data_IF_833456212045
#
_entry.id   IF_833456212045
#
_cell.length_a   1.000
_cell.length_b   1.000
_cell.length_c   1.000
_cell.angle_alpha   90.00
_cell.angle_beta   90.00
_cell.angle_gamma   90.00
#
_symmetry.space_group_name_H-M   'P 1'
#
loop_
_entity.id
_entity.type
_entity.pdbx_description
1 polymer ?
#
# COMPACT_ATOMS: atom_id res chain seq x y z
N UNK A 1 2.72 -8.63 17.32
CA UNK A 1 3.14 -7.44 17.36
C UNK A 1 4.12 -7.18 16.64
N UNK A 2 5.22 -7.77 15.99
CA UNK A 2 6.51 -7.72 15.43
C UNK A 2 6.04 -7.95 13.18
N UNK A 3 4.72 -8.50 13.16
CA UNK A 3 4.58 -8.11 11.99
C UNK A 3 4.14 -7.24 11.02
N UNK A 4 3.46 -6.14 12.22
CA UNK A 4 2.86 -4.93 11.03
C UNK A 4 4.14 -3.90 11.25
N UNK A 5 5.02 -4.33 11.64
CA UNK A 5 6.51 -3.39 11.64
C UNK A 5 7.09 -3.02 10.28
N UNK A 6 6.71 -4.34 9.51
CA UNK A 6 7.56 -4.45 8.06
C UNK A 6 6.23 -4.33 6.86
N UNK A 7 5.38 -3.99 7.22
CA UNK A 7 4.18 -4.26 6.58
C UNK A 7 4.01 -2.74 5.21
N UNK A 8 4.16 -2.02 6.37
CA UNK A 8 3.78 -0.64 5.95
C UNK A 8 5.20 0.63 5.49
N UNK A 9 6.62 0.07 5.57
CA UNK A 9 7.41 0.60 4.57
C UNK A 9 7.84 -0.19 3.66
N UNK A 10 7.47 -1.86 3.19
CA UNK A 10 7.71 -2.62 2.60
C UNK A 10 7.56 -1.87 0.92
N UNK A 11 6.26 -1.61 1.11
CA UNK A 11 5.90 -0.94 -0.04
C UNK A 11 6.17 0.37 -0.23
N UNK A 12 6.36 1.59 0.48
CA UNK A 12 7.19 2.62 -0.21
C UNK A 12 8.59 2.54 -0.66
N UNK A 13 9.01 1.35 -0.08
CA UNK A 13 10.62 1.13 -0.58
C UNK A 13 10.46 0.49 -1.99
N UNK A 14 9.54 -0.41 -2.31
CA UNK A 14 9.55 -1.02 -3.25
C UNK A 14 8.89 -0.03 -4.59
N UNK A 15 8.06 0.89 -4.25
CA UNK A 15 7.46 2.38 -5.04
C UNK A 15 9.09 2.80 -5.45
N UNK A 16 9.98 3.24 -4.12
CA UNK A 16 10.97 3.72 -4.84
C UNK A 16 12.30 2.99 -5.88
N UNK A 17 12.66 1.93 -5.54
CA UNK A 17 12.79 1.29 -6.20
C UNK A 17 12.62 0.82 -7.45
N UNK A 18 11.34 0.76 -7.85
CA UNK A 18 10.48 0.25 -9.64
C UNK A 18 10.62 2.12 -10.42
N UNK A 19 11.09 3.36 -9.72
CA UNK A 19 10.90 4.97 -10.01
C UNK A 19 12.51 4.69 -10.61
N UNK A 20 13.43 4.58 -9.28
CA UNK A 20 15.22 4.05 -9.61
C UNK A 20 15.46 3.23 -10.72
N UNK A 21 14.50 2.45 -11.00
CA UNK A 21 15.14 1.64 -11.96
C UNK A 21 14.53 1.86 -13.25
N UNK A 22 13.71 2.78 -13.28
CA UNK A 22 13.00 3.59 -14.51
C UNK A 22 11.72 2.77 -14.66
N UNK A 23 11.02 1.82 -14.46
CA UNK A 23 10.21 0.75 -14.44
C UNK A 23 8.66 1.74 -14.02
N UNK A 24 8.62 3.09 -13.22
CA UNK A 24 7.70 3.64 -12.71
C UNK A 24 8.18 5.03 -13.74
N UNK A 25 7.50 6.15 -13.96
CA UNK A 25 7.43 7.09 -14.22
C UNK A 25 6.71 7.98 -13.03
N UNK A 26 7.89 8.59 -12.25
CA UNK A 26 6.95 9.92 -11.39
C UNK A 26 6.36 10.98 -12.01
N UNK A 27 6.37 11.08 -12.80
CA UNK A 27 5.44 12.29 -12.93
C UNK A 27 4.06 11.32 -13.40
N UNK A 28 4.03 10.18 -14.12
CA UNK A 28 2.63 9.62 -14.50
C UNK A 28 2.00 8.81 -12.83
N UNK A 29 3.05 8.44 -12.38
CA UNK A 29 2.61 7.81 -10.99
C UNK A 29 3.10 8.11 -9.77
N UNK A 30 1.59 7.73 -8.95
CA UNK A 30 1.48 8.34 -7.51
C UNK A 30 1.04 6.90 -6.71
N UNK A 31 1.61 6.85 -5.56
CA UNK A 31 1.34 5.97 -4.26
C UNK A 31 -0.04 6.84 -3.39
N UNK A 32 -0.76 6.01 -3.04
CA UNK A 32 -1.38 6.72 -2.18
C UNK A 32 -1.23 5.82 -0.88
N UNK A 33 -0.81 6.19 0.46
CA UNK A 33 -0.39 4.82 1.37
C UNK A 33 -1.52 5.46 2.57
N UNK A 34 -2.70 4.23 2.64
CA UNK A 34 -3.73 4.84 3.63
C UNK A 34 -3.40 4.01 4.78
N UNK A 35 -2.77 4.77 5.99
CA UNK A 35 -2.61 4.04 7.67
C UNK A 35 -4.16 4.37 8.56
N UNK A 36 -4.77 3.11 9.48
CA UNK A 36 -5.98 3.28 10.22
C UNK A 36 -5.06 3.43 11.37
N UNK A 37 -5.47 4.28 12.06
CA UNK A 37 -4.70 4.81 13.63
C UNK A 37 -4.78 3.35 14.82
N UNK A 38 -3.75 2.76 14.61
CA UNK A 38 -4.33 1.61 15.84
C UNK A 38 -3.12 1.26 16.50
N UNK A 39 -3.91 0.73 18.00
CA UNK A 39 -2.70 1.10 19.35
C UNK A 39 -1.59 1.98 19.21
N UNK A 40 -2.07 3.18 19.58
CA UNK A 40 -1.24 4.51 19.05
C UNK A 40 -0.63 4.72 20.71
N UNK A 41 -1.24 3.60 21.68
CA UNK A 41 -0.39 3.74 23.13
C UNK A 41 1.22 3.40 22.85
N UNK A 42 0.88 2.30 21.89
CA UNK A 42 2.09 1.25 22.10
C UNK A 42 3.71 1.70 21.11
N UNK A 43 4.69 1.66 22.18
CA UNK A 43 5.98 2.49 21.33
C UNK A 43 6.03 1.78 20.18
N UNK A 44 6.09 0.62 20.27
CA UNK A 44 6.29 0.14 18.59
C UNK A 44 5.57 0.11 17.40
N UNK A 45 4.12 0.72 17.70
CA UNK A 45 3.57 1.48 16.56
C UNK A 45 4.17 2.78 15.99
N UNK A 46 4.13 3.59 17.30
CA UNK A 46 5.00 4.63 17.29
C UNK A 46 6.18 4.83 16.44
N UNK A 47 7.21 3.76 16.55
CA UNK A 47 8.68 4.04 16.24
C UNK A 47 8.28 3.51 14.45
N UNK A 48 7.44 2.97 14.20
CA UNK A 48 6.74 2.04 13.02
C UNK A 48 6.22 3.34 12.48
N UNK A 49 5.50 4.36 12.61
CA UNK A 49 4.75 5.44 12.27
C UNK A 49 5.86 5.99 11.67
N UNK A 50 6.67 6.85 12.86
CA UNK A 50 7.72 7.78 12.35
C UNK A 50 8.61 7.40 11.48
N UNK A 51 8.84 5.61 11.21
CA UNK A 51 9.89 5.06 10.33
C UNK A 51 9.65 5.35 8.85
N UNK A 52 7.60 5.28 8.89
CA UNK A 52 7.53 5.32 7.75
C UNK A 52 6.94 6.98 7.10
N UNK A 53 6.89 7.67 8.13
CA UNK A 53 6.96 9.32 7.79
C UNK A 53 8.10 9.64 7.06
N UNK A 54 9.25 9.25 8.14
CA UNK A 54 10.94 9.49 7.40
C UNK A 54 10.57 8.89 6.08
N UNK A 55 10.04 7.80 5.69
CA UNK A 55 10.63 6.92 4.46
C UNK A 55 9.69 7.83 3.52
N UNK A 56 8.24 8.13 3.87
CA UNK A 56 7.69 8.80 2.85
C UNK A 56 7.96 10.48 2.43
N UNK A 57 8.78 11.06 3.27
CA UNK A 57 9.37 12.48 3.19
C UNK A 57 10.29 12.37 2.50
N UNK A 58 11.81 11.57 2.58
CA UNK A 58 12.51 11.25 1.96
C UNK A 58 12.30 10.91 0.67
N UNK A 59 11.45 10.18 0.29
CA UNK A 59 11.05 9.60 -1.23
C UNK A 59 10.30 11.05 -1.93
N UNK A 60 9.31 11.34 -1.11
CA UNK A 60 9.15 12.89 -1.57
C UNK A 60 10.13 13.71 -2.06
N UNK A 61 10.91 13.97 -1.07
CA UNK A 61 11.90 14.60 -1.32
C UNK A 61 12.81 14.48 -2.40
N UNK A 62 13.00 13.23 -2.78
CA UNK A 62 13.68 12.83 -4.14
C UNK A 62 13.03 13.12 -5.44
N UNK A 63 11.42 12.59 -5.28
CA UNK A 63 10.77 12.48 -6.46
C UNK A 63 9.66 13.35 -7.13
N UNK A 64 9.46 14.07 -5.85
CA UNK A 64 8.31 15.13 -6.12
C UNK A 64 8.76 16.10 -6.96
N UNK A 65 7.42 16.23 -7.78
CA UNK A 65 7.32 17.63 -8.90
C UNK A 65 6.36 18.63 -8.82
N UNK A 66 6.41 19.62 -9.69
CA UNK A 66 5.38 20.29 -9.81
C UNK A 66 3.90 19.85 -10.02
N UNK A 67 3.63 18.94 -10.29
CA UNK A 67 2.70 18.45 -10.34
C UNK A 67 2.18 17.24 -8.97
N UNK A 68 3.13 17.74 -8.08
CA UNK A 68 2.74 16.97 -6.70
C UNK A 68 3.45 15.95 -6.02
N UNK A 69 3.17 15.17 -5.03
CA UNK A 69 3.62 14.36 -4.47
C UNK A 69 3.99 12.91 -5.17
N UNK A 70 4.88 11.79 -5.29
CA UNK A 70 4.65 10.59 -5.70
C UNK A 70 4.18 9.84 -4.77
N UNK A 71 4.32 10.01 -3.20
CA UNK A 71 3.84 9.31 -2.23
C UNK A 71 2.48 9.97 -1.29
N UNK A 72 1.31 9.84 -1.19
CA UNK A 72 0.84 10.27 -0.74
C UNK A 72 0.24 9.87 0.70
N UNK A 73 0.73 10.42 1.61
CA UNK A 73 0.41 9.50 3.19
C UNK A 73 -0.57 9.67 3.78
N UNK A 74 -1.42 9.53 4.47
CA UNK A 74 -2.48 9.62 5.10
C UNK A 74 -2.80 8.91 6.66
N UNK A 75 -2.44 9.09 7.52
CA UNK A 75 -3.05 8.77 9.10
C UNK A 75 -4.16 8.97 9.53
N UNK A 76 -4.86 8.55 9.36
CA UNK A 76 -6.02 9.34 9.82
C UNK A 76 -7.48 7.79 9.18
N UNK A 77 -8.20 7.38 10.04
CA UNK A 77 -9.64 6.61 9.83
C UNK A 77 -10.34 7.58 8.20
N UNK A 78 -11.20 6.64 7.01
CA UNK A 78 -11.76 7.13 6.47
C UNK A 78 -12.99 6.69 6.37
N UNK A 79 -13.98 7.35 6.13
CA UNK A 79 -15.36 6.91 5.73
C UNK A 79 -15.27 5.67 5.10
N UNK A 80 -16.93 4.91 4.92
CA UNK A 80 -16.29 4.01 4.05
C UNK A 80 -16.80 4.35 2.76
N UNK A 81 -17.08 5.79 2.53
CA UNK A 81 -17.73 6.13 1.38
C UNK A 81 -16.16 6.91 0.69
N UNK A 82 -15.54 7.40 1.62
CA UNK A 82 -13.97 7.97 1.07
C UNK A 82 -13.58 6.62 0.97
N UNK A 83 -13.06 5.79 1.78
CA UNK A 83 -12.32 4.14 1.45
C UNK A 83 -13.20 4.01 -0.21
N UNK A 84 -14.55 3.67 -0.30
CA UNK A 84 -15.00 3.49 -1.88
C UNK A 84 -14.42 4.04 -2.77
N UNK A 85 -14.27 5.62 -2.33
CA UNK A 85 -13.80 6.52 -3.43
C UNK A 85 -12.49 6.44 -3.91
N UNK A 86 -11.64 5.89 -2.97
CA UNK A 86 -10.56 6.13 -3.06
C UNK A 86 -9.74 4.56 -4.16
N UNK A 87 -10.76 3.51 -3.85
CA UNK A 87 -10.74 1.97 -4.61
C UNK A 87 -11.44 2.46 -6.14
N UNK A 88 -12.41 3.66 -6.08
CA UNK A 88 -12.91 3.99 -7.42
C UNK A 88 -11.43 4.58 -8.57
N UNK A 89 -10.85 5.33 -7.55
CA UNK A 89 -9.90 6.02 -8.11
C UNK A 89 -8.30 5.08 -8.31
N UNK A 90 -8.14 4.51 -7.82
CA UNK A 90 -7.03 3.83 -7.88
C UNK A 90 -6.99 2.31 -9.30
N UNK A 91 -6.00 2.75 -9.86
CA UNK A 91 -5.76 1.71 -10.85
C UNK A 91 -5.20 0.16 -10.48
N UNK A 92 -4.24 0.27 -9.15
CA UNK A 92 -4.15 -0.84 -8.67
C UNK A 92 -4.01 -0.93 -7.49
N UNK A 93 -4.76 -1.79 -5.84
CA UNK A 93 -4.48 -2.16 -5.04
C UNK A 93 -3.31 -3.11 -4.44
N UNK A 94 -2.23 -2.59 -4.10
CA UNK A 94 -1.17 -2.90 -3.23
C UNK A 94 -1.70 -3.34 -1.90
N UNK A 95 -1.89 -5.42 -1.54
CA UNK A 95 -1.75 -5.84 -0.61
C UNK A 95 -0.68 -6.41 0.13
N UNK A 96 0.45 -5.60 0.23
CA UNK A 96 1.89 -6.63 0.82
C UNK A 96 1.92 -7.22 1.97
N UNK A 97 0.50 -7.50 2.73
CA UNK A 97 1.25 -7.45 4.32
C UNK A 97 1.82 -8.95 4.75
N UNK A 98 2.65 -9.18 5.73
CA UNK A 98 3.56 -10.17 5.77
C UNK A 98 2.99 -11.56 6.57
N UNK A 99 1.77 -11.29 6.74
CA UNK A 99 0.56 -11.98 7.60
C UNK A 99 -0.79 -11.39 8.04
N UNK A 100 -1.52 -12.30 7.11
CA UNK A 100 -3.34 -11.56 7.21
C UNK A 100 -3.93 -12.77 7.45
N UNK A 101 -4.53 -12.64 8.26
CA UNK A 101 -5.96 -13.57 8.62
C UNK A 101 -6.88 -13.81 7.68
N UNK A 102 -7.28 -12.16 7.02
CA UNK A 102 -8.15 -11.81 6.27
C UNK A 102 -8.21 -10.73 6.07
N UNK A 103 -7.91 -10.19 4.78
CA UNK A 103 -8.24 -8.94 4.03
C UNK A 103 -8.92 -8.51 3.78
N UNK A 104 -10.04 -7.72 4.12
CA UNK A 104 -10.79 -7.49 3.96
C UNK A 104 -10.88 -6.51 2.95
N UNK A 105 -9.66 -5.57 2.82
CA UNK A 105 -9.98 -4.82 2.00
C UNK A 105 -9.66 -4.78 0.55
N UNK A 106 -8.79 -6.22 0.45
CA UNK A 106 -8.78 -6.83 -1.26
C UNK A 106 -10.16 -7.37 -1.18
N UNK A 107 -11.32 -7.87 -0.72
CA UNK A 107 -12.19 -8.32 -1.16
C UNK A 107 -13.17 -6.63 -1.55
N UNK A 108 -12.93 -5.77 -0.82
CA UNK A 108 -13.81 -4.51 -0.91
C UNK A 108 -13.30 -3.54 -1.94
N UNK A 109 -11.80 -3.84 -2.05
CA UNK A 109 -11.79 -3.18 -3.66
C UNK A 109 -12.18 -4.47 -5.12
N UNK A 110 -11.75 -4.97 -5.28
CA UNK A 110 -12.95 -6.18 -6.42
C UNK A 110 -14.26 -5.77 -6.23
N UNK A 111 -14.90 -5.58 -5.28
CA UNK A 111 -15.78 -5.36 -4.96
C UNK A 111 -16.71 -4.45 -5.50
N UNK A 112 -16.01 -2.93 -4.92
CA UNK A 112 -16.42 -1.58 -5.34
C UNK A 112 -15.83 -1.54 -7.17
N UNK A 113 -14.80 -2.20 -7.40
CA UNK A 113 -14.28 -2.14 -9.01
C UNK A 113 -15.05 -3.06 -9.79
N UNK A 114 -16.08 -3.64 -9.56
CA UNK A 114 -16.80 -4.67 -10.31
C UNK A 114 -17.08 -4.15 -11.43
N UNK A 115 -16.87 -4.64 -12.61
CA UNK A 115 -17.00 -4.78 -14.04
C UNK A 115 -16.33 -3.46 -14.57
N UNK A 116 -15.36 -2.62 -13.54
CA UNK A 116 -13.98 -1.72 -14.14
C UNK A 116 -13.23 -2.57 -14.16
N UNK A 117 -12.01 -2.12 -14.50
CA UNK A 117 -10.50 -2.58 -14.99
C UNK A 117 -10.02 -2.45 -13.46
N UNK A 118 -8.65 -2.61 -13.81
CA UNK A 118 -7.50 -2.57 -13.17
C UNK A 118 -6.72 -3.76 -12.00
N UNK A 119 -6.24 -3.79 -10.99
CA UNK A 119 -5.11 -4.92 -10.71
C UNK A 119 -5.63 -4.83 -9.10
N UNK A 120 -5.53 -5.83 -8.69
CA UNK A 120 -5.06 -6.59 -6.96
C UNK A 120 -3.41 -7.09 -6.92
N UNK A 121 -2.76 -6.24 -6.60
CA UNK A 121 -1.07 -7.23 -5.99
C UNK A 121 -2.09 -7.51 -4.61
N UNK A 122 -1.71 -8.98 -4.05
CA UNK A 122 -2.09 -9.49 -3.08
C UNK A 122 -0.75 -10.65 -2.48
N UNK A 123 -0.63 -10.68 -1.30
CA UNK A 123 0.63 -11.26 -0.74
C UNK A 123 -0.51 -12.31 -0.41
N UNK A 124 0.85 -13.76 -0.87
CA UNK A 124 0.29 -14.72 -0.44
C UNK A 124 0.09 -15.50 0.95
N UNK A 125 0.46 -14.36 1.82
CA UNK A 125 0.55 -14.59 2.89
C UNK A 125 -0.93 -14.07 3.64
N UNK A 126 -1.98 -13.29 2.95
CA UNK A 126 -3.37 -13.01 3.16
C UNK A 126 -3.70 -13.59 2.87
N UNK A 127 -4.82 -14.41 3.53
CA UNK A 127 -6.12 -15.33 4.17
C UNK A 127 -7.02 -15.58 2.36
N UNK A 128 -6.88 -13.68 2.54
CA UNK A 128 -7.71 -13.64 0.79
C UNK A 128 -7.17 -14.19 -0.33
N UNK A 129 -6.19 -14.45 -0.68
CA UNK A 129 -4.96 -15.28 -1.55
C UNK A 129 -6.37 -16.49 -1.75
N UNK A 130 -6.24 -17.10 -0.85
CA UNK A 130 -7.06 -18.27 -1.11
C UNK A 130 -8.43 -18.36 -2.02
N UNK A 131 -8.96 -17.29 -1.80
CA UNK A 131 -10.29 -16.65 -2.75
C UNK A 131 -10.51 -15.64 -3.78
N UNK A 132 -9.10 -15.30 -3.44
CA UNK A 132 -8.96 -14.00 -5.19
C UNK A 132 -7.97 -15.11 -5.87
N UNK A 133 -8.74 -15.37 -6.50
CA UNK A 133 -7.23 -16.42 -7.51
C UNK A 133 -7.23 -15.53 -8.84
N UNK A 134 -7.70 -14.67 -9.28
CA UNK A 134 -7.43 -13.72 -10.43
C UNK A 134 -6.21 -12.45 -9.69
N UNK A 135 -6.04 -12.37 -8.27
CA UNK A 135 -5.59 -11.22 -7.80
C UNK A 135 -3.41 -11.69 -8.34
N UNK A 136 -2.64 -10.61 -8.42
CA UNK A 136 -1.46 -11.27 -8.65
C UNK A 136 -1.13 -11.27 -7.58
N UNK A 137 -0.71 -13.08 -7.46
CA UNK A 137 0.10 -13.27 -6.38
C UNK A 137 1.19 -12.87 -6.18
N UNK A 138 1.89 -11.98 -4.32
CA UNK A 138 3.13 -11.82 -4.80
C UNK A 138 3.88 -12.40 -3.46
N UNK A 139 5.22 -12.76 -3.50
CA UNK A 139 5.93 -13.09 -1.92
C UNK A 139 6.45 -11.94 -1.33
N UNK A 140 6.04 -11.17 -0.05
CA UNK A 140 6.39 -9.93 0.03
C UNK A 140 7.78 -10.02 0.82
N UNK A 141 8.35 -11.56 0.98
CA UNK A 141 9.68 -11.41 1.08
C UNK A 141 10.81 -11.50 0.46
N UNK A 142 9.99 -11.89 -1.20
CA UNK A 142 10.84 -11.99 -2.10
C UNK A 142 11.15 -10.32 -2.54
N UNK A 143 12.55 -10.56 -3.19
CA UNK A 143 13.37 -8.99 -3.52
C UNK A 143 13.65 -9.24 -4.79
N UNK A 144 13.27 -10.79 -5.35
CA UNK A 144 13.68 -10.55 -6.73
C UNK A 144 13.34 -11.49 -7.22
N UNK A 145 12.01 -11.08 -8.35
CA UNK A 145 11.47 -11.89 -9.68
C UNK A 145 10.74 -12.81 -9.38
#
# INVERSE_FOLDING_TARGET
ASTTRRESCTGCGRFEELIDNGLLDAQGTCLAQIAVPSREGVRAYQDLRDEVEHTVGRINGRFSTLGGDVIHYSHHSHSTEEAVALYLAADILLVTSLRDGMNLVAKEFVTARRGRGGALVLSEFAGAAEELDQAIIVNPHDRAG
#
